data_IF_034234226188
#
_entry.id   IF_034234226188
#
_cell.length_a   1.000
_cell.length_b   1.000
_cell.length_c   1.000
_cell.angle_alpha   90.00
_cell.angle_beta   90.00
_cell.angle_gamma   90.00
#
_symmetry.space_group_name_H-M   'P 1'
#
loop_
_entity.id
_entity.type
_entity.pdbx_description
1 polymer ?
#
# COMPACT_ATOMS: atom_id res chain seq x y z
N UNK A 1 9.57 1.71 -8.53
CA UNK A 1 8.92 1.34 -9.40
C UNK A 1 8.91 -0.32 -8.23
N UNK A 2 7.69 -1.17 -8.45
CA UNK A 2 7.55 -2.48 -7.38
C UNK A 2 8.50 -3.31 -8.58
N UNK A 3 8.40 -3.30 -9.75
CA UNK A 3 9.17 -4.05 -10.85
C UNK A 3 10.99 -3.61 -10.48
N UNK A 4 11.22 -2.43 -9.99
CA UNK A 4 12.61 -2.23 -10.12
C UNK A 4 12.98 -3.01 -8.64
N UNK A 5 11.95 -3.09 -7.48
CA UNK A 5 12.04 -4.35 -6.67
C UNK A 5 12.77 -5.39 -6.87
N UNK A 6 11.55 -5.92 -7.64
CA UNK A 6 11.62 -7.58 -8.26
C UNK A 6 13.01 -7.89 -8.78
N UNK A 7 13.32 -6.30 -10.08
CA UNK A 7 14.68 -7.22 -10.84
C UNK A 7 15.84 -6.75 -9.50
N UNK A 8 15.88 -6.10 -8.49
CA UNK A 8 16.67 -5.79 -7.21
C UNK A 8 16.91 -7.30 -6.74
N UNK A 9 15.72 -7.74 -6.30
CA UNK A 9 16.25 -8.85 -5.29
C UNK A 9 16.57 -9.51 -6.13
N UNK A 10 16.11 -10.12 -7.80
CA UNK A 10 16.89 -10.82 -8.83
C UNK A 10 18.70 -10.63 -9.08
N UNK A 11 18.95 -9.42 -8.96
CA UNK A 11 20.39 -8.92 -8.79
C UNK A 11 21.19 -9.16 -7.22
N UNK A 12 20.57 -9.25 -6.22
CA UNK A 12 20.73 -9.91 -5.51
C UNK A 12 21.17 -11.56 -5.66
N UNK A 13 20.68 -12.43 -6.64
CA UNK A 13 20.46 -13.72 -6.36
C UNK A 13 19.58 -14.43 -5.81
N UNK A 14 18.53 -13.48 -5.13
CA UNK A 14 17.18 -14.37 -5.10
C UNK A 14 16.65 -15.22 -5.70
N UNK A 15 15.82 -16.18 -5.86
CA UNK A 15 15.36 -17.23 -6.90
C UNK A 15 14.02 -16.53 -6.40
N UNK A 16 13.76 -15.85 -6.64
CA UNK A 16 12.38 -14.93 -7.48
C UNK A 16 11.83 -15.39 -8.37
N UNK A 17 10.44 -15.89 -8.09
CA UNK A 17 9.86 -16.20 -9.43
C UNK A 17 8.75 -15.28 -10.26
N UNK A 18 8.37 -15.09 -11.49
CA UNK A 18 7.32 -14.08 -11.50
C UNK A 18 5.93 -14.70 -11.03
N UNK A 19 5.69 -15.79 -10.71
CA UNK A 19 4.46 -16.33 -9.93
C UNK A 19 4.49 -15.79 -8.99
N UNK A 20 5.21 -16.11 -8.16
CA UNK A 20 5.55 -15.17 -6.33
C UNK A 20 5.74 -13.95 -6.61
N UNK A 21 6.18 -12.96 -7.25
CA UNK A 21 5.67 -11.46 -7.62
C UNK A 21 4.50 -11.03 -8.27
N UNK A 22 3.98 -11.50 -9.18
CA UNK A 22 2.20 -11.69 -9.54
C UNK A 22 1.60 -12.06 -8.28
N UNK A 23 1.79 -12.84 -7.43
CA UNK A 23 0.95 -13.43 -5.76
C UNK A 23 1.12 -11.92 -4.96
N UNK A 24 2.26 -11.28 -4.79
CA UNK A 24 2.47 -10.33 -4.27
C UNK A 24 1.65 -8.76 -4.52
N UNK A 25 1.46 -8.83 -6.06
CA UNK A 25 0.93 -7.64 -6.88
C UNK A 25 -0.76 -7.96 -6.34
N UNK A 26 -1.02 -9.44 -6.36
CA UNK A 26 -2.47 -9.35 -6.38
C UNK A 26 -3.17 -9.25 -4.86
N UNK A 27 -2.37 -9.73 -3.48
CA UNK A 27 -2.32 -9.14 -2.16
C UNK A 27 -1.93 -7.99 -2.25
N UNK A 28 -1.71 -7.02 -3.01
CA UNK A 28 -1.82 -5.51 -2.88
C UNK A 28 -2.81 -5.35 -3.38
N UNK A 29 -3.45 -5.33 -4.64
CA UNK A 29 -4.45 -4.94 -4.91
C UNK A 29 -5.57 -5.74 -3.93
N UNK A 30 -5.51 -6.84 -3.66
CA UNK A 30 -6.82 -7.12 -2.43
C UNK A 30 -6.55 -6.92 -0.72
N UNK A 31 -5.90 -6.04 -0.92
CA UNK A 31 -5.55 -5.28 0.50
C UNK A 31 -5.39 -6.23 1.78
N UNK A 32 -4.17 -7.50 1.06
CA UNK A 32 -3.88 -8.50 2.18
C UNK A 32 -3.41 -7.65 3.15
N UNK A 33 -2.35 -6.89 2.95
CA UNK A 33 -1.32 -5.98 3.10
C UNK A 33 -1.55 -4.60 4.00
N UNK A 34 -1.23 -4.23 5.10
CA UNK A 34 -1.57 -2.48 5.61
C UNK A 34 -0.92 -1.54 5.17
N UNK A 35 -1.35 -0.76 4.95
CA UNK A 35 -0.17 0.55 4.31
C UNK A 35 0.77 0.53 4.77
N UNK A 36 1.55 -0.19 5.62
CA UNK A 36 3.04 0.37 6.18
C UNK A 36 4.05 -0.92 5.84
N UNK A 37 5.15 0.08 5.60
CA UNK A 37 6.31 -0.47 4.88
C UNK A 37 6.54 -1.98 5.81
N UNK A 38 6.56 -2.01 6.80
CA UNK A 38 6.22 -3.88 7.65
C UNK A 38 5.54 -4.34 6.97
N UNK A 39 3.97 -4.23 6.80
CA UNK A 39 3.06 -5.23 6.92
C UNK A 39 4.04 -5.32 5.72
N UNK A 40 4.38 -4.20 4.50
CA UNK A 40 4.64 -4.85 3.32
C UNK A 40 6.17 -5.89 3.02
N UNK A 41 6.84 -5.57 3.97
CA UNK A 41 8.42 -6.08 4.40
C UNK A 41 7.93 -7.74 4.84
N UNK A 42 7.07 -7.75 6.07
CA UNK A 42 6.82 -9.30 5.74
C UNK A 42 5.45 -10.40 4.81
N UNK A 43 4.61 -9.45 4.37
CA UNK A 43 4.02 -10.08 3.45
C UNK A 43 4.71 -10.38 1.88
N UNK A 44 5.36 -9.54 1.38
CA UNK A 44 6.64 -9.75 0.25
C UNK A 44 7.71 -10.85 0.50
N UNK A 45 8.22 -11.03 2.14
CA UNK A 45 9.21 -11.86 2.81
C UNK A 45 7.92 -13.26 2.10
N UNK A 46 6.98 -13.82 2.82
CA UNK A 46 5.96 -14.42 2.80
C UNK A 46 5.58 -15.02 1.68
N UNK A 47 5.39 -14.29 0.04
CA UNK A 47 4.95 -14.51 -0.95
C UNK A 47 6.90 -14.80 -1.92
N UNK A 48 7.65 -13.92 -1.34
CA UNK A 48 8.79 -14.77 -2.47
C UNK A 48 9.79 -15.22 -1.75
N UNK A 49 9.83 -15.36 -0.42
CA UNK A 49 11.34 -16.41 -0.33
C UNK A 49 10.76 -17.69 0.09
N UNK A 50 10.49 -18.97 -0.13
CA UNK A 50 10.77 -20.28 0.22
C UNK A 50 11.69 -20.78 1.17
N UNK A 51 12.49 -20.51 1.10
CA UNK A 51 13.64 -21.27 1.90
C UNK A 51 14.24 -20.40 2.78
N UNK A 52 13.84 -20.57 4.00
CA UNK A 52 14.39 -19.74 5.08
C UNK A 52 15.73 -19.35 5.33
N UNK A 53 16.72 -20.21 4.44
CA UNK A 53 18.35 -19.92 4.36
C UNK A 53 18.53 -18.85 3.82
N UNK A 54 17.71 -18.30 3.00
CA UNK A 54 17.56 -17.09 2.00
C UNK A 54 16.77 -15.51 2.70
N UNK A 55 16.46 -15.63 4.02
CA UNK A 55 16.23 -14.95 4.94
C UNK A 55 16.95 -13.33 5.04
N UNK A 56 18.48 -14.08 5.47
CA UNK A 56 19.29 -12.78 5.42
C UNK A 56 19.64 -11.91 4.43
N UNK A 57 19.39 -12.36 3.17
CA UNK A 57 19.49 -11.93 1.86
C UNK A 57 18.35 -11.24 1.53
N UNK A 58 17.25 -11.64 1.74
CA UNK A 58 15.81 -10.65 0.73
C UNK A 58 16.28 -9.81 2.18
N UNK A 59 16.45 -9.78 3.61
CA UNK A 59 16.33 -8.75 4.69
C UNK A 59 17.54 -7.57 4.23
N UNK A 60 18.94 -7.84 3.36
CA UNK A 60 19.69 -6.74 2.91
C UNK A 60 19.17 -6.40 1.93
N UNK A 61 18.78 -7.18 0.88
CA UNK A 61 17.93 -6.43 -0.30
C UNK A 61 16.73 -5.69 0.24
N UNK A 62 16.10 -6.12 0.92
CA UNK A 62 14.79 -4.98 0.92
C UNK A 62 15.44 -3.83 2.04
N UNK A 63 16.29 -4.04 3.01
CA UNK A 63 17.16 -3.04 3.55
C UNK A 63 17.56 -2.20 2.74
N UNK A 64 18.32 -2.35 1.66
CA UNK A 64 18.90 -1.59 0.68
C UNK A 64 18.19 -0.63 -0.17
N UNK A 65 16.88 -1.49 -0.62
CA UNK A 65 15.93 -0.56 -1.93
C UNK A 65 15.75 0.01 -1.11
N UNK A 66 14.97 -0.23 0.31
CA UNK A 66 14.09 0.99 0.74
C UNK A 66 14.72 1.73 2.27
N UNK A 67 15.71 1.38 1.96
CA UNK A 67 16.54 2.29 2.57
C UNK A 67 16.77 3.84 2.65
N UNK A 68 16.26 4.96 3.50
CA UNK A 68 15.27 6.28 3.85
C UNK A 68 13.91 5.99 2.71
N UNK A 69 13.46 5.35 2.74
CA UNK A 69 11.96 4.89 2.39
C UNK A 69 10.90 4.95 3.65
N UNK A 70 10.12 6.06 3.75
CA UNK A 70 9.30 5.98 4.95
C UNK A 70 7.89 5.38 4.43
N UNK A 71 7.35 5.56 3.47
CA UNK A 71 6.44 5.40 2.76
C UNK A 71 6.83 4.59 1.76
N UNK A 72 5.63 3.69 1.01
CA UNK A 72 5.68 3.23 0.01
C UNK A 72 5.64 3.72 -1.75
N UNK A 73 6.88 3.93 -2.53
CA UNK A 73 6.50 4.84 -3.78
C UNK A 73 5.22 4.09 -4.34
N UNK A 74 4.39 4.92 -4.63
CA UNK A 74 3.02 4.60 -5.62
C UNK A 74 2.00 4.47 -4.61
N UNK A 75 1.70 4.29 -3.44
CA UNK A 75 0.58 4.49 -2.02
C UNK A 75 0.27 5.39 -2.24
N UNK A 76 0.56 6.44 -2.81
CA UNK A 76 -0.23 7.71 -2.84
C UNK A 76 -1.35 7.54 -3.57
N UNK A 77 -2.49 7.11 -2.79
CA UNK A 77 -3.91 6.99 -3.33
C UNK A 77 -4.57 8.54 -3.66
N UNK A 78 -4.07 9.03 -4.73
CA UNK A 78 -5.08 10.29 -5.19
C UNK A 78 -6.57 9.10 -5.04
N UNK A 79 -7.14 10.10 -4.24
CA UNK A 79 -8.36 9.44 -3.59
C UNK A 79 -9.24 10.86 -4.21
N UNK A 80 -9.81 10.57 -5.31
CA UNK A 80 -10.23 11.69 -6.11
C UNK A 80 -11.58 12.60 -4.97
N UNK A 81 -11.35 13.90 -4.79
CA UNK A 81 -11.91 14.31 -3.75
C UNK A 81 -13.61 14.50 -4.13
N UNK A 82 -13.78 14.03 -5.68
CA UNK A 82 -15.03 14.20 -5.81
C UNK A 82 -15.70 12.51 -5.54
N UNK A 83 -14.81 11.51 -5.79
CA UNK A 83 -15.12 10.17 -5.29
C UNK A 83 -15.66 10.11 -3.39
N UNK A 84 -14.74 10.68 -2.17
CA UNK A 84 -15.21 11.05 -1.19
C UNK A 84 -16.18 11.96 -0.92
N UNK A 85 -16.74 13.19 -1.71
CA UNK A 85 -17.94 13.30 -1.40
C UNK A 85 -19.79 12.73 -2.21
N UNK A 86 -19.14 12.06 -2.93
CA UNK A 86 -20.23 11.46 -3.61
C UNK A 86 -20.39 10.48 -2.82
N UNK A 87 -19.19 9.39 -2.11
CA UNK A 87 -19.67 8.43 -0.77
C UNK A 87 -20.27 8.93 0.59
N UNK A 88 -19.28 9.90 0.84
CA UNK A 88 -20.14 10.84 1.83
C UNK A 88 -21.75 10.74 1.73
N UNK A 89 -22.13 11.51 0.77
CA UNK A 89 -23.68 12.49 0.66
C UNK A 89 -24.30 10.80 0.22
N UNK A 90 -23.62 9.73 0.42
CA UNK A 90 -24.87 8.36 0.11
C UNK A 90 -24.90 8.13 1.48
N UNK A 91 -24.06 7.68 2.44
CA UNK A 91 -24.06 7.25 4.18
C UNK A 91 -24.34 8.41 4.83
N UNK A 92 -24.74 9.64 4.52
CA UNK A 92 -25.24 10.57 5.40
C UNK A 92 -26.56 10.71 5.97
N UNK A 93 -27.00 10.73 7.17
CA UNK A 93 -28.35 10.86 7.68
C UNK A 93 -28.82 12.33 7.45
N UNK A 94 -30.69 11.95 7.31
CA UNK A 94 -31.23 13.24 7.35
C UNK A 94 -30.45 14.54 8.06
N UNK A 95 -30.86 14.29 9.34
CA UNK A 95 -29.89 15.35 10.37
C UNK A 95 -28.42 15.84 9.36
N UNK A 96 -27.65 14.82 9.66
CA UNK A 96 -26.15 15.45 8.74
C UNK A 96 -26.61 15.67 7.25
N UNK A 97 -27.12 15.42 6.82
CA UNK A 97 -27.48 16.63 5.81
C UNK A 97 -27.74 17.86 5.92
N UNK A 98 -28.17 18.09 7.30
CA UNK A 98 -29.09 19.43 7.25
C UNK A 98 -27.94 20.31 8.06
N UNK A 99 -27.23 20.01 8.81
CA UNK A 99 -25.59 20.24 9.32
C UNK A 99 -25.02 20.13 7.91
N UNK A 100 -24.48 19.66 6.78
CA UNK A 100 -23.82 19.95 6.32
C UNK A 100 -24.24 20.93 4.57
N UNK A 101 -25.55 21.21 4.56
CA UNK A 101 -26.14 22.49 3.98
C UNK A 101 -25.45 23.56 4.58
N UNK A 102 -25.64 23.58 5.80
CA UNK A 102 -25.48 25.01 6.84
C UNK A 102 -23.45 25.10 7.04
N UNK A 103 -22.96 23.90 7.09
CA UNK A 103 -21.77 24.44 7.78
C UNK A 103 -20.78 24.59 6.11
N UNK A 104 -21.54 24.23 5.31
CA UNK A 104 -20.53 23.73 3.87
C UNK A 104 -19.26 22.88 4.48
N UNK A 105 -19.17 22.03 2.62
CA UNK A 105 -18.22 21.10 2.65
C UNK A 105 -16.47 21.47 3.58
N UNK A 106 -16.51 22.85 2.97
CA UNK A 106 -14.89 23.56 3.65
C UNK A 106 -14.76 22.99 4.85
N UNK A 107 -15.48 23.50 5.73
CA UNK A 107 -15.47 23.28 7.48
C UNK A 107 -15.32 22.13 7.77
N UNK A 108 -16.14 20.92 7.25
CA UNK A 108 -16.09 19.83 7.80
C UNK A 108 -14.82 18.87 7.53
N UNK A 109 -14.09 19.21 6.84
CA UNK A 109 -12.25 18.70 6.39
C UNK A 109 -11.68 19.16 7.12
N UNK A 110 -11.60 20.50 7.76
CA UNK A 110 -11.36 21.10 8.87
C UNK A 110 -10.86 20.47 10.26
N UNK A 111 -12.24 19.56 10.19
CA UNK A 111 -12.12 18.96 11.63
C UNK A 111 -11.71 17.40 11.74
N UNK A 112 -11.57 16.85 10.41
CA UNK A 112 -11.11 15.19 10.42
C UNK A 112 -9.73 15.25 9.90
#
# INVERSE_FOLDING_TARGET
MLIDFFLHLKARKLPVSTREFLTVLEGLRDHVCGPSLDDFYYYARLCLVKDESLYDRFDQAFGEYFKGVTALPGLEADLPEDWLRAMARKHLSPEERAKLEKLGWDKLMEEF
#
